data_IF_414617885240
#
_entry.id   IF_414617885240
#
_cell.length_a   1.000
_cell.length_b   1.000
_cell.length_c   1.000
_cell.angle_alpha   90.00
_cell.angle_beta   90.00
_cell.angle_gamma   90.00
#
_symmetry.space_group_name_H-M   'P 1'
#
loop_
_entity.id
_entity.type
_entity.pdbx_description
1 polymer ?
#
# COMPACT_ATOMS: atom_id res chain seq x y z
N UNK A 1 27.29 -36.72 20.11
CA UNK A 1 26.50 -35.83 19.97
C UNK A 1 27.38 -34.98 18.60
N UNK A 2 27.08 -35.18 17.63
CA UNK A 2 28.51 -34.96 16.67
C UNK A 2 27.84 -34.18 15.34
N UNK A 3 26.76 -34.39 15.17
CA UNK A 3 25.84 -33.23 13.83
C UNK A 3 25.99 -32.14 14.12
N UNK A 4 25.79 -31.12 14.97
CA UNK A 4 25.59 -29.88 15.13
C UNK A 4 26.49 -28.86 14.89
N UNK A 5 27.58 -29.01 14.10
CA UNK A 5 28.43 -28.17 13.39
C UNK A 5 28.85 -28.43 12.00
N UNK A 6 28.25 -29.33 11.84
CA UNK A 6 28.56 -29.72 10.96
C UNK A 6 27.57 -29.38 9.63
N UNK A 7 26.31 -29.67 10.37
CA UNK A 7 24.94 -28.70 9.89
C UNK A 7 25.00 -27.07 9.44
N UNK A 8 25.49 -26.91 10.41
CA UNK A 8 25.61 -25.25 10.53
C UNK A 8 26.64 -24.76 9.34
N UNK A 9 27.82 -25.30 8.85
CA UNK A 9 29.01 -25.35 8.32
C UNK A 9 28.14 -26.04 7.12
N UNK A 10 27.31 -26.65 6.79
CA UNK A 10 26.44 -26.93 5.65
C UNK A 10 25.42 -25.63 5.06
N UNK A 11 24.43 -25.29 6.17
CA UNK A 11 23.75 -24.06 5.65
C UNK A 11 24.44 -23.12 5.58
N UNK A 12 25.37 -22.51 5.84
CA UNK A 12 26.58 -21.07 5.25
C UNK A 12 27.10 -21.48 4.50
N UNK A 13 27.40 -22.53 3.73
CA UNK A 13 28.05 -23.17 2.02
C UNK A 13 27.14 -23.71 1.57
N UNK A 14 25.77 -23.54 1.84
CA UNK A 14 24.67 -23.29 0.75
C UNK A 14 24.56 -22.09 0.48
N UNK A 15 23.90 -21.37 1.43
CA UNK A 15 23.79 -20.15 0.99
C UNK A 15 24.81 -19.23 0.18
N UNK A 16 25.95 -18.97 0.27
CA UNK A 16 27.52 -18.84 0.13
C UNK A 16 27.49 -18.86 -1.26
N UNK A 17 27.00 -20.14 -1.44
CA UNK A 17 27.03 -20.84 -3.29
C UNK A 17 25.67 -19.69 -3.63
N UNK A 18 24.83 -19.54 -3.51
CA UNK A 18 23.93 -19.27 -4.58
C UNK A 18 22.75 -19.80 -4.63
N UNK A 19 22.77 -21.16 -4.89
CA UNK A 19 22.52 -22.61 -5.45
C UNK A 19 20.93 -22.99 -4.19
N UNK A 20 20.26 -22.51 -5.20
CA UNK A 20 18.95 -23.10 -4.14
C UNK A 20 18.61 -24.58 -4.40
N UNK A 21 19.26 -25.85 -5.08
CA UNK A 21 19.20 -26.37 -5.36
C UNK A 21 20.04 -27.22 -3.93
N UNK A 22 21.41 -26.44 -3.11
CA UNK A 22 22.05 -26.92 -2.32
C UNK A 22 21.01 -26.44 -0.59
N UNK A 23 20.27 -25.64 -1.12
CA UNK A 23 19.38 -25.07 -0.07
C UNK A 23 18.43 -26.01 -0.11
N UNK A 24 18.01 -26.62 -1.07
CA UNK A 24 16.87 -27.67 -0.85
C UNK A 24 17.48 -28.67 -0.02
N UNK A 25 18.29 -29.28 -0.56
CA UNK A 25 19.53 -30.20 -0.01
C UNK A 25 19.42 -30.25 1.63
N UNK A 26 20.03 -29.20 1.99
CA UNK A 26 19.91 -28.72 3.41
C UNK A 26 18.67 -28.53 4.08
N UNK A 27 17.28 -28.47 3.39
CA UNK A 27 16.26 -28.36 3.98
C UNK A 27 16.15 -30.13 4.38
N UNK A 28 16.28 -30.81 3.23
CA UNK A 28 15.79 -32.56 2.90
C UNK A 28 16.84 -33.09 4.26
N UNK A 29 17.99 -32.87 4.33
CA UNK A 29 18.89 -33.00 5.33
C UNK A 29 18.19 -33.52 6.68
N UNK A 30 17.63 -31.31 7.28
CA UNK A 30 17.28 -31.26 8.10
C UNK A 30 16.14 -32.11 8.79
N UNK A 31 15.05 -32.09 7.70
CA UNK A 31 13.53 -32.66 7.70
C UNK A 31 13.43 -34.49 7.94
N UNK A 32 15.24 -35.27 7.61
CA UNK A 32 15.36 -36.31 8.25
C UNK A 32 15.82 -36.59 9.64
N UNK A 33 16.04 -35.33 10.45
CA UNK A 33 16.00 -35.26 11.50
C UNK A 33 14.77 -35.68 12.93
N UNK A 34 15.60 -37.05 13.14
CA UNK A 34 14.68 -37.91 14.23
C UNK A 34 13.83 -37.37 15.48
N UNK A 35 13.77 -35.92 15.80
CA UNK A 35 12.86 -35.01 17.25
C UNK A 35 12.59 -33.76 16.23
N UNK A 36 11.09 -33.37 16.47
CA UNK A 36 10.11 -32.45 16.24
C UNK A 36 11.39 -31.05 16.64
N UNK A 37 12.12 -31.01 17.78
CA UNK A 37 12.65 -30.09 18.67
C UNK A 37 13.73 -29.61 17.64
N UNK A 38 14.66 -30.47 17.57
CA UNK A 38 16.22 -30.68 16.42
C UNK A 38 15.93 -29.54 15.14
N UNK A 39 14.80 -30.65 14.57
CA UNK A 39 14.41 -29.84 13.30
C UNK A 39 13.85 -28.59 13.55
N UNK A 40 12.76 -28.10 14.58
CA UNK A 40 12.53 -27.07 14.27
C UNK A 40 14.06 -25.44 14.65
N UNK A 41 14.91 -26.38 15.53
CA UNK A 41 16.22 -25.43 16.00
C UNK A 41 16.72 -25.38 14.70
N UNK A 42 17.26 -25.88 13.88
CA UNK A 42 17.58 -25.89 12.77
C UNK A 42 17.13 -25.42 11.73
N UNK A 43 15.61 -25.55 11.36
CA UNK A 43 15.13 -24.24 10.56
C UNK A 43 15.02 -22.74 10.85
N UNK A 44 15.32 -22.51 12.44
CA UNK A 44 15.43 -21.47 12.84
C UNK A 44 17.08 -20.60 12.75
N UNK A 45 17.68 -21.30 13.00
CA UNK A 45 19.16 -21.44 12.68
C UNK A 45 19.50 -21.09 11.01
N UNK A 46 18.72 -21.42 10.11
CA UNK A 46 18.88 -21.59 8.86
C UNK A 46 18.11 -20.57 8.32
N UNK A 47 16.82 -20.12 8.75
CA UNK A 47 16.42 -18.71 8.44
C UNK A 47 17.05 -17.62 9.09
N UNK A 48 18.04 -17.75 10.42
CA UNK A 48 18.11 -16.52 10.81
C UNK A 48 19.76 -16.21 9.60
N UNK A 49 20.84 -17.29 9.32
CA UNK A 49 21.59 -17.27 8.06
C UNK A 49 20.81 -16.28 6.52
N UNK A 50 19.88 -16.50 6.59
CA UNK A 50 19.51 -16.52 5.62
C UNK A 50 18.87 -15.12 5.50
N UNK A 51 17.84 -14.91 6.66
CA UNK A 51 17.72 -13.13 7.04
C UNK A 51 18.88 -12.78 6.93
N UNK A 52 20.36 -12.84 7.68
CA UNK A 52 21.70 -12.15 7.54
C UNK A 52 22.05 -11.99 6.15
N UNK A 53 21.83 -12.81 5.62
CA UNK A 53 22.23 -13.18 3.93
C UNK A 53 21.52 -11.93 3.30
N UNK A 54 20.30 -11.85 3.21
CA UNK A 54 19.19 -11.00 2.77
C UNK A 54 19.60 -9.67 2.69
N UNK A 55 20.02 -8.83 4.57
CA UNK A 55 19.67 -8.26 4.84
C UNK A 55 21.01 -6.89 5.04
N UNK A 56 21.59 -7.86 4.82
CA UNK A 56 23.62 -7.87 5.35
C UNK A 56 24.53 -7.92 4.05
N UNK A 57 24.20 -8.86 3.19
CA UNK A 57 24.60 -9.02 2.03
C UNK A 57 24.06 -8.28 0.49
N UNK A 58 22.70 -7.85 0.99
CA UNK A 58 21.66 -7.72 -0.64
C UNK A 58 21.56 -8.29 -1.31
N UNK A 59 20.70 -9.46 -0.33
CA UNK A 59 20.38 -10.55 -1.56
C UNK A 59 18.54 -10.97 -1.20
N UNK A 60 17.99 -9.85 -1.59
CA UNK A 60 16.16 -9.99 -0.91
C UNK A 60 16.22 -11.17 -1.45
N UNK A 61 16.33 -12.08 -2.39
CA UNK A 61 16.25 -13.37 -2.85
C UNK A 61 15.99 -14.70 -2.18
N UNK A 62 17.07 -14.22 -1.54
CA UNK A 62 16.73 -15.64 -0.59
C UNK A 62 16.13 -15.30 0.55
N UNK A 63 15.46 -14.52 0.88
CA UNK A 63 13.82 -14.70 1.40
C UNK A 63 12.66 -15.54 0.98
N UNK A 64 12.63 -15.75 -0.22
CA UNK A 64 12.13 -16.86 -1.00
C UNK A 64 12.33 -18.02 -0.73
N UNK A 65 13.38 -18.25 0.31
CA UNK A 65 13.70 -19.80 0.95
C UNK A 65 13.42 -19.99 2.54
N UNK A 66 12.81 -18.94 3.13
CA UNK A 66 12.81 -19.44 4.62
C UNK A 66 11.46 -20.32 4.61
N UNK A 67 11.80 -21.49 5.82
CA UNK A 67 11.35 -22.61 6.00
C UNK A 67 10.72 -22.54 7.21
N UNK A 68 9.43 -22.45 7.07
CA UNK A 68 8.21 -22.71 8.08
C UNK A 68 8.59 -21.19 9.18
N UNK A 69 8.17 -20.03 8.50
CA UNK A 69 8.54 -19.14 8.99
C UNK A 69 7.29 -18.67 9.64
N UNK A 70 7.28 -17.87 10.89
CA UNK A 70 6.60 -17.38 12.11
C UNK A 70 5.39 -16.27 11.46
N UNK A 71 4.17 -16.09 11.50
CA UNK A 71 3.45 -15.10 11.14
C UNK A 71 3.95 -13.47 11.77
N UNK A 72 4.56 -13.51 12.49
CA UNK A 72 5.39 -12.40 13.77
C UNK A 72 6.81 -12.03 12.45
N UNK A 73 7.42 -12.73 12.80
CA UNK A 73 8.81 -12.38 12.10
C UNK A 73 8.42 -12.66 10.19
N UNK A 74 7.57 -13.16 9.42
CA UNK A 74 6.84 -12.43 8.17
C UNK A 74 6.72 -10.72 8.20
N UNK A 75 5.96 -10.41 9.42
CA UNK A 75 5.38 -9.24 9.46
C UNK A 75 6.48 -8.07 9.66
N UNK A 76 7.89 -8.54 10.47
CA UNK A 76 9.08 -7.85 10.67
C UNK A 76 9.93 -7.79 9.43
N UNK A 77 10.34 -9.05 8.63
CA UNK A 77 10.58 -9.46 7.09
C UNK A 77 10.18 -8.08 6.36
N UNK A 78 8.59 -8.59 6.20
CA UNK A 78 8.21 -7.37 4.97
C UNK A 78 7.99 -5.58 5.70
N UNK A 79 8.26 -5.84 6.77
CA UNK A 79 8.23 -4.14 7.06
C UNK A 79 9.82 -3.98 7.11
N UNK A 80 10.71 -4.45 7.38
CA UNK A 80 12.64 -4.27 6.94
C UNK A 80 12.37 -4.09 5.07
N UNK A 81 11.94 -4.90 4.71
CA UNK A 81 12.02 -4.86 3.22
C UNK A 81 11.08 -3.94 2.33
N UNK A 82 9.92 -3.34 3.33
CA UNK A 82 9.49 -1.90 2.51
C UNK A 82 10.49 -0.82 3.14
N UNK A 83 10.89 -0.93 4.32
CA UNK A 83 11.41 0.26 4.76
C UNK A 83 12.98 0.60 4.24
N UNK A 84 13.61 -0.80 3.47
CA UNK A 84 14.89 -0.50 3.08
C UNK A 84 14.54 0.22 0.97
N UNK A 85 13.15 -0.56 0.81
CA UNK A 85 12.95 0.10 -0.77
C UNK A 85 12.34 1.28 -0.47
N UNK A 86 11.58 1.82 0.59
CA UNK A 86 11.17 2.99 1.07
C UNK A 86 12.71 3.85 0.68
N UNK A 87 14.13 3.66 1.52
CA UNK A 87 15.07 4.13 1.22
C UNK A 87 15.68 4.44 0.17
N UNK A 88 15.88 3.32 -0.64
CA UNK A 88 16.57 3.01 -1.69
C UNK A 88 16.12 2.80 -3.41
N UNK A 89 14.68 2.54 -3.38
CA UNK A 89 13.88 2.41 -4.59
C UNK A 89 14.07 0.96 -5.34
N UNK A 90 14.95 0.26 -4.62
CA UNK A 90 15.37 -0.64 -5.23
C UNK A 90 14.42 -2.14 -5.26
N UNK A 91 13.45 -2.18 -6.48
CA UNK A 91 12.39 -2.84 -6.66
C UNK A 91 12.93 -4.64 -6.36
N UNK A 92 13.56 -4.85 -6.31
CA UNK A 92 14.43 -6.62 -5.41
C UNK A 92 13.71 -6.27 -4.63
N UNK A 93 13.78 -5.32 -3.56
CA UNK A 93 13.15 -5.39 -2.15
C UNK A 93 12.00 -4.96 -2.07
N UNK A 94 10.87 -4.93 -3.03
CA UNK A 94 9.40 -4.47 -2.93
C UNK A 94 9.14 -5.78 -3.89
N UNK A 95 9.80 -6.57 -4.97
CA UNK A 95 9.55 -8.05 -5.21
C UNK A 95 9.34 -8.93 -3.60
N UNK A 96 10.49 -8.91 -2.93
CA UNK A 96 10.78 -9.63 -1.42
C UNK A 96 9.75 -9.67 -0.59
N UNK A 97 8.82 -7.94 -0.62
CA UNK A 97 7.81 -8.09 0.24
C UNK A 97 6.61 -9.38 -0.34
N UNK A 98 6.42 -9.31 -1.54
CA UNK A 98 5.35 -10.38 -2.18
C UNK A 98 5.33 -12.33 -2.09
N UNK A 99 7.05 -12.05 -1.76
CA UNK A 99 7.75 -13.61 -1.87
C UNK A 99 7.34 -13.76 -0.32
N UNK A 100 7.75 -12.91 0.82
CA UNK A 100 7.27 -12.99 2.25
C UNK A 100 5.92 -13.30 2.42
N UNK A 101 4.94 -12.10 1.84
CA UNK A 101 3.59 -12.25 2.22
C UNK A 101 3.16 -13.64 1.26
N UNK A 102 3.63 -14.38 0.85
CA UNK A 102 3.08 -15.36 -0.10
C UNK A 102 3.47 -16.73 1.07
N UNK A 103 4.39 -16.41 1.90
CA UNK A 103 4.73 -17.79 3.28
C UNK A 103 3.58 -17.77 4.18
N UNK A 104 2.50 -16.80 4.12
CA UNK A 104 1.62 -16.46 4.81
C UNK A 104 0.36 -17.78 4.62
N UNK A 105 -0.12 -18.62 5.74
CA UNK A 105 -1.10 -19.41 5.17
C UNK A 105 -2.02 -18.76 4.92
N UNK A 106 -2.68 -18.00 5.75
CA UNK A 106 -4.41 -17.22 5.86
C UNK A 106 -4.39 -15.61 4.76
N UNK A 107 -4.83 -15.70 4.41
CA UNK A 107 -5.35 -14.84 3.14
C UNK A 107 -5.54 -13.49 4.00
N UNK A 108 -5.99 -13.29 5.22
CA UNK A 108 -6.49 -12.31 6.24
C UNK A 108 -4.93 -11.80 6.46
N UNK A 109 -4.13 -12.71 7.23
CA UNK A 109 -2.76 -11.79 7.49
C UNK A 109 -2.29 -11.23 6.10
N UNK A 110 -2.09 -12.25 4.53
CA UNK A 110 -1.61 -11.39 3.67
C UNK A 110 -2.54 -10.06 3.27
N UNK A 111 -3.14 -9.94 3.67
CA UNK A 111 -4.61 -8.74 3.70
C UNK A 111 -3.78 -7.39 3.78
N UNK A 112 -3.48 -8.29 5.82
CA UNK A 112 -3.52 -7.22 6.51
C UNK A 112 -2.01 -6.50 6.19
N UNK A 113 -1.26 -7.33 6.36
CA UNK A 113 0.39 -6.57 6.35
C UNK A 113 0.29 -6.06 5.06
N UNK A 114 -0.13 -6.37 3.93
CA UNK A 114 -0.34 -5.43 2.39
C UNK A 114 -1.02 -4.17 2.63
N UNK A 115 -2.42 -4.09 3.43
CA UNK A 115 -2.69 -3.19 3.90
C UNK A 115 -1.61 -1.97 4.43
N UNK A 116 -1.32 -2.53 5.87
CA UNK A 116 -0.33 -1.62 6.23
C UNK A 116 1.18 -1.29 5.09
N UNK A 117 1.71 -1.69 4.04
CA UNK A 117 2.36 -1.32 3.13
C UNK A 117 1.95 -0.38 2.04
N UNK A 118 1.17 -0.83 1.59
CA UNK A 118 0.36 0.21 0.73
C UNK A 118 -0.01 1.47 1.46
N UNK A 119 -0.70 1.55 2.40
CA UNK A 119 -0.66 2.78 3.14
C UNK A 119 0.37 3.25 3.52
N UNK A 120 1.66 2.65 4.56
CA UNK A 120 3.03 3.09 4.36
C UNK A 120 3.94 4.24 2.93
N UNK A 121 3.45 3.07 1.96
CA UNK A 121 4.49 3.94 0.30
C UNK A 121 3.49 4.91 -0.01
N UNK A 122 2.05 5.00 -0.08
CA UNK A 122 1.18 6.38 -0.29
C UNK A 122 1.73 7.27 0.40
N UNK A 123 1.97 7.02 1.91
CA UNK A 123 2.23 7.84 2.82
C UNK A 123 3.65 8.78 2.88
N UNK A 124 4.57 7.74 2.37
CA UNK A 124 5.80 7.85 1.97
C UNK A 124 5.68 9.20 0.67
N UNK A 125 4.73 8.89 -0.14
CA UNK A 125 4.83 9.81 -1.28
C UNK A 125 4.19 10.91 -1.21
N UNK A 126 3.57 11.00 -0.46
CA UNK A 126 2.72 12.62 0.62
C UNK A 126 3.44 12.97 0.89
N UNK A 127 4.85 12.93 1.64
CA UNK A 127 5.80 13.36 2.79
C UNK A 127 6.91 13.70 1.66
N UNK A 128 7.30 12.96 0.49
CA UNK A 128 8.38 13.24 -0.24
C UNK A 128 7.94 14.24 -1.28
N UNK A 129 6.48 13.60 -2.05
CA UNK A 129 6.34 14.26 -3.18
C UNK A 129 6.14 13.49 -4.11
N UNK A 130 7.12 12.24 -4.22
CA UNK A 130 7.19 11.14 -5.10
C UNK A 130 6.56 10.65 -5.49
N UNK A 131 5.70 10.91 -7.04
CA UNK A 131 4.14 9.62 -6.74
C UNK A 131 4.27 7.95 -7.36
N UNK A 132 5.46 7.87 -7.13
CA UNK A 132 6.37 6.54 -7.52
C UNK A 132 5.85 5.66 -6.29
N UNK A 133 5.85 6.50 -5.12
CA UNK A 133 5.71 5.41 -3.83
C UNK A 133 4.44 5.68 -3.49
N UNK A 134 3.54 6.33 -4.58
CA UNK A 134 2.13 5.83 -4.22
C UNK A 134 1.60 5.30 -5.48
N UNK A 135 2.03 4.73 -6.56
CA UNK A 135 2.26 4.05 -7.86
C UNK A 135 2.32 2.85 -7.11
N UNK A 136 3.67 2.55 -6.02
CA UNK A 136 3.73 1.25 -5.42
C UNK A 136 3.07 0.93 -4.10
N UNK A 137 2.39 1.86 -3.73
CA UNK A 137 1.11 1.57 -2.78
C UNK A 137 0.29 1.11 -3.31
N UNK A 138 -0.57 1.30 -4.69
CA UNK A 138 -1.25 1.04 -5.41
C UNK A 138 -1.51 -0.48 -5.87
N UNK A 139 -0.34 -0.91 -6.03
CA UNK A 139 0.28 -2.11 -6.64
C UNK A 139 0.08 -3.21 -5.22
N UNK A 140 0.39 -2.71 -3.97
CA UNK A 140 0.64 -3.69 -2.86
C UNK A 140 -1.25 -3.27 -2.46
N UNK A 141 -2.10 -2.37 -2.30
CA UNK A 141 -3.02 -2.79 -1.96
C UNK A 141 -3.91 -3.70 -3.60
N UNK A 142 -3.75 -3.74 -4.65
CA UNK A 142 -4.58 -4.39 -5.66
C UNK A 142 -4.00 -5.83 -5.55
N UNK A 143 -2.96 -6.53 -4.38
CA UNK A 143 -3.04 -7.70 -4.42
C UNK A 143 -3.79 -7.87 -2.75
N UNK A 144 -3.99 -6.90 -1.92
CA UNK A 144 -5.31 -7.38 -1.02
C UNK A 144 -6.55 -7.85 -1.49
N UNK A 145 -6.62 -9.57 -1.09
CA UNK A 145 -8.02 -10.22 -1.58
C UNK A 145 -8.94 -10.15 -0.61
N UNK A 146 -9.28 -9.72 0.81
CA UNK A 146 -10.30 -9.35 1.26
C UNK A 146 -10.89 -8.25 1.67
N UNK A 147 -12.04 -8.00 0.66
CA UNK A 147 -12.60 -6.82 0.53
C UNK A 147 -12.62 -6.22 2.00
N UNK A 148 -12.75 -6.74 3.40
CA UNK A 148 -13.11 -5.82 4.57
C UNK A 148 -11.51 -5.11 4.56
N UNK A 149 -10.55 -5.91 4.47
CA UNK A 149 -9.24 -5.05 4.39
C UNK A 149 -9.24 -3.73 3.54
N UNK A 150 -9.84 -4.01 2.02
CA UNK A 150 -9.23 -3.32 0.71
C UNK A 150 -10.54 -1.99 1.24
N UNK A 151 -11.42 -2.29 2.14
CA UNK A 151 -12.39 -1.38 2.66
C UNK A 151 -11.81 -0.39 3.53
N UNK A 152 -11.34 -0.81 4.52
CA UNK A 152 -10.78 -0.29 5.86
C UNK A 152 -9.70 0.71 5.27
N UNK A 153 -8.89 0.03 4.24
CA UNK A 153 -7.24 0.71 3.94
C UNK A 153 -7.61 1.92 3.35
N UNK A 154 -8.96 2.34 2.00
CA UNK A 154 -9.05 3.09 1.28
C UNK A 154 -9.46 4.38 2.49
N UNK A 155 -10.23 4.06 3.48
CA UNK A 155 -10.86 5.07 4.65
C UNK A 155 -9.30 5.56 5.01
N UNK A 156 -8.51 5.83 4.87
CA UNK A 156 -7.12 5.83 5.16
C UNK A 156 -6.16 6.54 3.89
N UNK A 157 -6.30 5.73 3.16
CA UNK A 157 -5.24 6.31 1.89
C UNK A 157 -6.25 7.53 0.80
N UNK A 158 -7.07 6.97 0.85
CA UNK A 158 -8.05 8.69 0.18
C UNK A 158 -8.05 9.98 0.55
N UNK A 159 -7.81 10.39 1.90
CA UNK A 159 -7.32 11.09 2.44
C UNK A 159 -5.59 11.74 2.32
N UNK A 160 -5.12 10.75 2.13
CA UNK A 160 -3.43 10.97 1.30
C UNK A 160 -3.52 11.61 0.14
N UNK A 161 -4.23 10.88 -0.99
CA UNK A 161 -4.29 11.44 -2.34
C UNK A 161 -4.78 12.60 -2.32
N UNK A 162 -6.29 12.89 -1.31
CA UNK A 162 -6.23 14.43 -1.58
C UNK A 162 -5.32 15.58 -0.96
N UNK A 163 -3.90 14.85 -0.23
CA UNK A 163 -3.98 16.17 0.36
C UNK A 163 -2.38 15.77 -0.38
N UNK A 164 -1.89 14.97 -0.82
CA UNK A 164 -1.18 15.01 -2.08
C UNK A 164 -1.21 15.59 -3.15
N UNK A 165 -2.77 15.77 -4.06
CA UNK A 165 -3.22 16.18 -5.15
C UNK A 165 -3.15 17.95 -4.73
N UNK A 166 -3.64 18.01 -3.72
CA UNK A 166 -3.87 19.51 -3.12
C UNK A 166 -1.87 20.13 -3.19
N UNK A 167 -1.35 19.73 -2.41
CA UNK A 167 -0.05 19.82 -2.01
C UNK A 167 0.61 20.43 -3.46
N UNK A 168 0.54 18.91 -3.97
CA UNK A 168 1.35 19.39 -5.07
C UNK A 168 0.35 19.79 -7.16
N UNK A 169 -0.67 19.93 -7.03
CA UNK A 169 -1.86 20.68 -7.83
C UNK A 169 -2.26 19.24 -8.68
N UNK A 170 -2.00 17.69 -8.15
CA UNK A 170 -1.78 17.20 -8.98
C UNK A 170 -3.55 16.30 -8.92
N UNK A 171 -4.14 16.60 -10.31
CA UNK A 171 -5.63 16.68 -10.12
C UNK A 171 -6.00 14.65 -10.48
N UNK A 172 -5.01 14.66 -11.04
CA UNK A 172 -5.31 13.02 -11.69
C UNK A 172 -5.35 12.46 -10.14
N UNK A 173 -4.68 12.83 -9.58
CA UNK A 173 -4.69 11.46 -8.10
C UNK A 173 -6.00 11.68 -7.53
N UNK A 174 -6.69 12.89 -7.13
CA UNK A 174 -8.08 13.02 -6.94
C UNK A 174 -8.95 12.38 -7.55
N UNK A 175 -8.75 12.43 -9.18
CA UNK A 175 -9.69 11.84 -9.64
C UNK A 175 -9.49 10.29 -9.78
N UNK A 176 -8.47 9.67 -9.57
CA UNK A 176 -8.05 8.23 -8.82
C UNK A 176 -8.82 7.91 -8.20
N UNK A 177 -8.40 8.70 -6.79
CA UNK A 177 -9.22 8.39 -5.60
C UNK A 177 -10.90 8.40 -5.40
N UNK A 178 -11.62 9.22 -6.51
CA UNK A 178 -12.72 9.12 -6.65
C UNK A 178 -13.02 7.87 -7.18
N UNK A 179 -12.30 6.82 -8.11
CA UNK A 179 -12.47 5.65 -9.12
C UNK A 179 -12.48 5.05 -7.59
N UNK A 180 -11.61 4.85 -6.60
CA UNK A 180 -11.51 4.11 -5.38
C UNK A 180 -12.50 3.91 -4.46
N UNK A 181 -13.33 5.28 -4.35
CA UNK A 181 -14.64 5.10 -3.43
C UNK A 181 -15.39 3.77 -3.20
N UNK A 182 -16.11 3.50 -4.77
CA UNK A 182 -16.70 2.65 -4.77
C UNK A 182 -16.39 0.82 -3.95
N UNK A 183 -14.95 0.69 -3.74
CA UNK A 183 -14.80 -0.25 -2.95
C UNK A 183 -15.09 -0.03 -1.12
N UNK A 184 -15.53 1.11 -0.94
CA UNK A 184 -16.00 0.89 0.26
C UNK A 184 -17.09 0.67 0.70
N UNK A 185 -17.28 -0.27 1.75
CA UNK A 185 -18.35 -0.90 2.03
C UNK A 185 -19.40 -0.21 3.06
N UNK A 186 -18.81 1.00 3.69
CA UNK A 186 -19.32 1.39 4.47
C UNK A 186 -19.91 3.00 3.73
N UNK A 187 -20.97 3.34 3.36
CA UNK A 187 -21.92 4.44 2.61
C UNK A 187 -21.65 5.55 3.41
N UNK A 188 -21.71 5.33 4.91
CA UNK A 188 -21.23 7.37 5.38
C UNK A 188 -19.81 7.43 5.15
N UNK A 189 -19.35 6.73 5.06
CA UNK A 189 -17.67 7.16 5.21
C UNK A 189 -17.23 7.09 3.59
N UNK A 190 -17.37 6.37 2.48
CA UNK A 190 -17.52 6.58 1.25
C UNK A 190 -18.15 7.83 0.86
N UNK A 191 -19.38 8.34 1.51
CA UNK A 191 -20.26 9.76 0.98
C UNK A 191 -19.14 11.13 1.77
N UNK A 192 -18.55 10.89 2.92
CA UNK A 192 -17.61 12.00 3.37
C UNK A 192 -16.80 11.91 2.68
N UNK A 193 -15.87 10.99 2.12
CA UNK A 193 -14.70 10.92 1.52
C UNK A 193 -14.76 11.37 -0.02
N UNK A 194 -16.38 10.95 -0.57
CA UNK A 194 -16.55 12.07 -2.01
C UNK A 194 -17.22 13.13 -1.58
N UNK A 195 -17.60 13.74 -0.93
CA UNK A 195 -18.16 14.71 -0.56
C UNK A 195 -16.11 15.67 -0.25
N UNK A 196 -15.16 15.21 0.30
CA UNK A 196 -14.05 15.54 0.49
C UNK A 196 -12.90 15.77 -0.99
N UNK A 197 -13.04 14.67 -1.89
CA UNK A 197 -12.60 14.72 -2.98
C UNK A 197 -12.73 15.47 -3.58
N UNK A 198 -14.45 16.15 -3.67
CA UNK A 198 -15.28 16.55 -4.91
C UNK A 198 -14.87 18.06 -4.75
N UNK A 199 -14.49 18.87 -2.78
CA UNK A 199 -14.33 19.91 -2.75
C UNK A 199 -12.85 20.25 -3.05
N UNK A 200 -12.11 19.18 -2.64
CA UNK A 200 -10.31 19.23 -3.19
C UNK A 200 -10.52 19.60 -4.51
N UNK A 201 -11.20 19.30 -5.59
CA UNK A 201 -11.06 18.87 -6.74
C UNK A 201 -11.59 20.64 -7.04
N UNK A 202 -12.38 21.09 -6.53
CA UNK A 202 -12.74 22.71 -6.99
C UNK A 202 -11.98 23.74 -6.08
N UNK A 203 -11.41 23.22 -5.74
CA UNK A 203 -10.41 24.32 -4.43
C UNK A 203 -9.47 24.62 -5.64
N UNK A 204 -8.83 23.30 -6.06
CA UNK A 204 -7.94 23.00 -6.63
C UNK A 204 -7.97 24.54 -8.09
N UNK A 205 -9.21 24.32 -8.37
CA UNK A 205 -9.80 25.05 -9.69
C UNK A 205 -10.08 26.03 -9.18
N UNK A 206 -10.19 26.71 -8.28
CA UNK A 206 -10.30 28.00 -7.56
C UNK A 206 -9.12 28.75 -7.08
N UNK A 207 -8.26 28.01 -6.87
CA UNK A 207 -7.04 28.31 -6.83
C UNK A 207 -5.95 28.69 -8.31
N UNK A 208 -6.55 27.91 -9.16
CA UNK A 208 -5.62 27.73 -10.26
C UNK A 208 -6.43 28.82 -11.29
N UNK A 209 -7.63 29.37 -11.34
CA UNK A 209 -8.40 30.03 -11.91
C UNK A 209 -8.93 29.04 -13.01
N UNK A 210 -9.38 27.43 -12.39
CA UNK A 210 -9.80 26.78 -14.16
C UNK A 210 -11.44 26.92 -13.10
N UNK A 211 -11.98 27.20 -13.66
CA UNK A 211 -13.48 27.04 -13.74
C UNK A 211 -13.98 25.35 -14.50
N UNK A 212 -13.43 24.84 -14.99
CA UNK A 212 -13.71 23.75 -15.48
C UNK A 212 -13.34 22.61 -14.38
N UNK A 213 -12.16 22.52 -13.53
CA UNK A 213 -12.46 21.58 -12.31
C UNK A 213 -13.04 22.07 -11.18
N UNK A 214 -13.48 23.50 -10.89
CA UNK A 214 -14.59 23.73 -10.02
C UNK A 214 -15.66 23.17 -10.45
N UNK A 215 -16.35 23.09 -11.71
CA UNK A 215 -17.82 22.42 -12.72
C UNK A 215 -17.32 21.24 -12.54
N UNK A 216 -15.82 19.97 -12.48
CA UNK A 216 -15.89 18.76 -12.40
C UNK A 216 -15.84 18.73 -10.59
N UNK A 217 -15.51 18.68 -10.13
CA UNK A 217 -15.85 19.31 -8.58
C UNK A 217 -17.36 19.56 -8.41
N UNK A 218 -18.07 20.15 -8.63
CA UNK A 218 -19.64 19.99 -8.57
C UNK A 218 -20.12 19.03 -9.56
N UNK A 219 -20.05 18.54 -10.43
CA UNK A 219 -20.76 17.17 -11.11
C UNK A 219 -19.95 16.12 -9.99
N UNK A 220 -18.92 16.09 -10.26
CA UNK A 220 -18.46 15.11 -8.78
C UNK A 220 -19.60 14.92 -7.65
N UNK A 221 -19.79 15.82 -7.04
CA UNK A 221 -20.57 16.49 -5.85
C UNK A 221 -22.19 16.04 -6.21
N UNK A 222 -22.97 15.90 -7.00
CA UNK A 222 -24.20 15.35 -7.53
C UNK A 222 -23.85 14.12 -7.47
N UNK A 223 -22.90 13.15 -7.52
CA UNK A 223 -22.78 12.08 -7.48
C UNK A 223 -22.81 11.44 -6.02
N UNK A 224 -22.62 11.68 -4.93
CA UNK A 224 -22.56 11.65 -3.39
C UNK A 224 -24.13 11.22 -2.97
N UNK A 225 -23.68 9.94 -2.36
CA UNK A 225 -25.28 8.72 -2.27
C UNK A 225 -25.78 9.29 -0.98
N UNK A 226 -25.48 10.51 -0.26
CA UNK A 226 -26.27 11.03 0.89
C UNK A 226 -26.38 12.57 0.70
N UNK A 227 -28.05 12.54 0.62
CA UNK A 227 -28.76 13.93 0.29
C UNK A 227 -28.00 15.10 1.41
N UNK A 228 -27.82 14.71 2.39
CA UNK A 228 -27.28 15.88 3.31
C UNK A 228 -26.07 16.50 3.02
N UNK A 229 -24.90 15.76 2.74
CA UNK A 229 -24.17 15.80 2.44
C UNK A 229 -23.39 15.81 1.25
N UNK A 230 -24.41 15.85 0.32
CA UNK A 230 -24.41 16.27 -1.27
C UNK A 230 -24.42 17.41 -1.58
N UNK A 231 -25.74 18.29 -0.37
CA UNK A 231 -26.39 19.53 -0.66
C UNK A 231 -25.30 20.13 0.11
N UNK A 232 -24.13 19.90 1.06
CA UNK A 232 -23.57 20.48 1.89
C UNK A 232 -22.51 20.88 0.98
N UNK A 233 -21.63 19.67 0.18
CA UNK A 233 -20.30 19.81 -0.45
C UNK A 233 -20.91 20.58 -1.41
N UNK A 234 -21.79 20.86 -2.34
CA UNK A 234 -21.96 21.49 -3.20
C UNK A 234 -22.37 23.27 -2.75
N UNK A 235 -23.24 23.28 -1.58
CA UNK A 235 -22.74 24.85 -1.16
C UNK A 235 -21.52 24.90 -0.87
N UNK A 236 -20.82 24.24 -0.16
CA UNK A 236 -19.60 24.91 0.26
C UNK A 236 -18.57 25.09 -1.17
N UNK A 237 -18.37 24.40 -2.16
CA UNK A 237 -17.90 24.73 -3.42
C UNK A 237 -18.79 26.08 -3.92
N UNK A 238 -19.93 25.97 -3.59
CA UNK A 238 -20.62 27.59 -4.19
C UNK A 238 -19.80 28.57 -3.56
N UNK A 239 -20.07 28.62 -2.53
CA UNK A 239 -20.10 29.58 -1.42
C UNK A 239 -18.22 29.98 -2.24
N UNK A 240 -17.67 29.06 -1.77
CA UNK A 240 -16.11 29.22 -2.08
C UNK A 240 -15.52 29.55 -3.41
N UNK A 241 -16.54 29.27 -4.16
CA UNK A 241 -16.05 29.85 -5.80
C UNK A 241 -16.95 31.39 -6.14
N UNK A 242 -18.00 31.49 -5.22
CA UNK A 242 -18.77 32.87 -5.11
C UNK A 242 -18.02 34.06 -4.65
N UNK A 243 -16.98 33.64 -3.51
CA UNK A 243 -15.97 34.65 -2.93
C UNK A 243 -14.58 34.98 -3.65
N UNK A 244 -14.56 33.97 -4.86
CA UNK A 244 -13.30 33.56 -5.64
C UNK A 244 -12.90 34.71 -6.69
N UNK A 245 -12.36 35.29 -7.70
CA UNK A 245 -12.59 36.09 -8.65
C UNK A 245 -13.30 35.09 -9.99
N UNK A 246 -13.71 33.61 -9.77
CA UNK A 246 -14.42 33.17 -10.93
C UNK A 246 -16.46 33.17 -10.59
N UNK A 247 -16.27 34.33 -9.92
CA UNK A 247 -18.27 34.63 -9.21
C UNK A 247 -18.77 34.63 -10.20
N UNK A 248 -18.58 35.22 -11.59
CA UNK A 248 -19.44 35.79 -12.54
C UNK A 248 -19.36 34.58 -13.07
N UNK A 249 -18.64 33.46 -12.96
CA UNK A 249 -18.90 32.24 -14.01
C UNK A 249 -19.87 31.18 -13.34
N UNK A 250 -19.98 31.14 -12.12
CA UNK A 250 -20.88 30.25 -11.46
C UNK A 250 -22.10 31.01 -11.13
N UNK A 251 -22.42 32.15 -11.71
CA UNK A 251 -23.80 32.84 -11.09
C UNK A 251 -24.89 32.06 -11.88
N UNK A 252 -24.79 31.20 -13.03
CA UNK A 252 -25.66 30.53 -13.57
C UNK A 252 -25.56 29.44 -13.59
N UNK A 253 -25.75 28.83 -12.16
CA UNK A 253 -25.24 27.48 -12.03
C UNK A 253 -25.95 26.10 -12.14
N UNK A 254 -27.16 26.69 -12.24
CA UNK A 254 -28.32 26.07 -13.14
C UNK A 254 -28.26 25.33 -14.11
N UNK A 255 -27.58 26.67 -15.18
CA UNK A 255 -27.12 25.69 -16.77
C UNK A 255 -25.62 24.74 -16.42
N UNK A 256 -25.24 24.97 -15.86
CA UNK A 256 -23.70 24.53 -15.31
C UNK A 256 -23.84 23.04 -15.11
N UNK A 257 -24.60 22.46 -14.15
CA UNK A 257 -24.75 21.39 -14.12
C UNK A 257 -26.12 20.66 -14.67
N UNK A 258 -27.05 21.14 -15.47
CA UNK A 258 -27.70 20.38 -16.57
C UNK A 258 -27.29 20.29 -17.91
N UNK A 259 -26.37 20.49 -18.08
CA UNK A 259 -25.47 20.67 -19.27
C UNK A 259 -24.42 19.19 -19.64
#
# INVERSE_FOLDING_TARGET
>A
MDGKPQMKQKITSAISSGDPRELEKVVLDISETQTRKEKKSLYEQMNAALVTAAFEGGQPELLSQLVEPTKEEIFDLVRRAAGLYSQNKDDIWFGAIFSLVNKLDRKSHQSDILAEISRSLVQTGVDTGDIHYIEKGGEAFDKISIRKYRSAILSEIIPLLIQYGQKYQNIDIMRHALLMLSEIGDISRQSQLHADVARAIAGSGIESGNIALVISGLSSATEINQKIRRTNSIADIVDATWKSSQKKEIADIEQIIDA
#
